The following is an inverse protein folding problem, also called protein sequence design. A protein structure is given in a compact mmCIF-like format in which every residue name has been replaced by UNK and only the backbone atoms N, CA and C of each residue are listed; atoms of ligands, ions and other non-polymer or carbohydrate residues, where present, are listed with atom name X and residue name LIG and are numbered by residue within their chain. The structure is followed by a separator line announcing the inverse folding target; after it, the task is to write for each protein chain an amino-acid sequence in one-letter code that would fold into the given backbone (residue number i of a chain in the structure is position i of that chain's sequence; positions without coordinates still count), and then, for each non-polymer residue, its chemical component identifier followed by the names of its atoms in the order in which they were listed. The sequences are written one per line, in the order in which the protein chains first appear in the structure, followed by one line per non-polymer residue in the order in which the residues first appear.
data_IF_528661372243
#
_entry.id   IF_528661372243
#
_cell.length_a   1.000
_cell.length_b   1.000
_cell.length_c   1.000
_cell.angle_alpha   90.00
_cell.angle_beta   90.00
_cell.angle_gamma   90.00
#
_symmetry.space_group_name_H-M   'P 1'
#
loop_
_entity.id
_entity.type
_entity.pdbx_description
1 polymer ?
#
# COMPACT_ATOMS: atom_id res chain seq x y z
N UNK A 1 45.83 15.67 -17.84
CA UNK A 1 45.39 14.56 -16.81
C UNK A 1 43.70 15.00 -16.63
N UNK A 2 42.66 14.31 -16.99
CA UNK A 2 41.53 14.18 -17.12
C UNK A 2 41.39 13.39 -15.47
N UNK A 3 40.38 14.18 -14.90
CA UNK A 3 40.09 13.96 -13.25
C UNK A 3 38.72 13.26 -13.33
N UNK A 4 39.16 11.80 -13.45
CA UNK A 4 37.83 10.72 -13.69
C UNK A 4 37.31 11.02 -12.02
N UNK A 5 36.02 12.11 -12.15
CA UNK A 5 35.44 11.68 -10.96
C UNK A 5 35.22 10.38 -10.77
N UNK A 6 35.21 9.15 -9.99
CA UNK A 6 34.84 8.13 -9.42
C UNK A 6 32.92 8.40 -9.13
N UNK A 7 32.24 8.07 -9.81
CA UNK A 7 31.03 7.89 -9.03
C UNK A 7 31.03 8.04 -7.52
N UNK A 8 30.80 8.57 -6.72
CA UNK A 8 30.78 8.38 -5.20
C UNK A 8 29.37 7.58 -5.09
N UNK A 9 29.27 6.48 -4.33
CA UNK A 9 28.32 5.33 -4.08
C UNK A 9 27.54 6.42 -3.31
N UNK A 10 26.05 5.83 -3.90
CA UNK A 10 24.69 7.04 -3.30
C UNK A 10 24.82 6.07 -1.97
N UNK A 11 24.64 7.21 -0.77
CA UNK A 11 24.69 6.72 0.85
C UNK A 11 22.85 6.19 0.86
N UNK A 12 23.17 5.08 1.61
CA UNK A 12 21.62 5.15 2.24
C UNK A 12 21.41 5.69 3.68
N UNK A 13 20.41 6.02 4.13
CA UNK A 13 19.96 7.04 5.59
C UNK A 13 19.53 6.13 6.33
N UNK A 14 19.12 5.36 6.65
CA UNK A 14 17.92 4.58 7.31
C UNK A 14 17.89 3.15 7.08
N UNK A 15 17.66 1.99 7.51
CA UNK A 15 17.35 0.70 7.41
C UNK A 15 16.33 0.35 9.06
N UNK A 16 15.01 0.61 8.29
CA UNK A 16 14.10 0.18 8.77
C UNK A 16 13.28 -1.19 8.73
N UNK A 17 13.10 -1.74 10.13
CA UNK A 17 12.12 -3.28 9.32
C UNK A 17 11.38 -3.14 10.37
N UNK A 18 9.59 -3.77 10.34
CA UNK A 18 8.69 -4.64 10.33
C UNK A 18 8.12 -5.61 10.43
N UNK A 19 8.57 -6.45 11.27
CA UNK A 19 7.98 -8.34 10.67
C UNK A 19 7.14 -8.29 11.95
N UNK A 20 5.85 -8.91 11.76
CA UNK A 20 4.44 -9.02 12.45
C UNK A 20 4.20 -10.71 11.72
N UNK A 21 3.53 -11.08 12.91
CA UNK A 21 3.17 -12.51 12.92
C UNK A 21 1.56 -12.72 13.38
N UNK A 22 0.80 -13.35 12.64
CA UNK A 22 -0.90 -12.94 12.96
C UNK A 22 -1.00 -14.62 13.56
N UNK A 23 -1.45 -15.17 14.64
CA UNK A 23 -1.71 -16.82 14.80
C UNK A 23 -3.06 -16.67 15.19
N UNK A 24 -3.71 -18.21 15.45
CA UNK A 24 -4.44 -17.88 16.10
C UNK A 24 -4.26 -18.30 17.91
N UNK A 25 -5.30 -18.11 18.90
CA UNK A 25 -5.19 -18.45 20.08
C UNK A 25 -5.80 -19.64 20.29
N UNK A 26 -5.28 -20.24 21.08
CA UNK A 26 -5.21 -21.65 22.06
C UNK A 26 -6.95 -21.63 22.75
N UNK A 27 -7.84 -20.73 22.52
CA UNK A 27 -9.01 -20.29 23.28
C UNK A 27 -10.10 -20.83 22.57
N UNK A 28 -11.27 -21.63 23.23
CA UNK A 28 -12.12 -22.28 22.89
C UNK A 28 -13.09 -21.51 21.43
N UNK A 29 -12.79 -20.04 21.36
CA UNK A 29 -13.78 -19.17 20.47
C UNK A 29 -12.15 -18.61 19.31
N UNK A 30 -12.16 -18.66 17.91
CA UNK A 30 -11.27 -18.61 17.17
C UNK A 30 -10.98 -16.91 17.82
N UNK A 31 -9.43 -16.47 18.29
CA UNK A 31 -9.39 -15.21 18.25
C UNK A 31 -7.88 -15.02 17.60
N UNK A 32 -7.58 -13.83 16.58
CA UNK A 32 -6.12 -13.63 16.23
C UNK A 32 -5.24 -12.83 17.39
N UNK A 33 -3.89 -13.54 17.27
CA UNK A 33 -3.20 -12.61 18.19
C UNK A 33 -2.40 -12.34 16.85
N UNK A 34 -1.52 -11.24 17.38
CA UNK A 34 -0.52 -10.52 16.96
C UNK A 34 0.81 -10.88 17.55
N UNK A 35 2.01 -11.44 16.74
CA UNK A 35 3.50 -11.30 17.32
C UNK A 35 4.25 -10.62 16.85
N UNK A 36 5.04 -9.13 17.58
CA UNK A 36 5.95 -8.57 16.49
C UNK A 36 7.36 -9.57 16.84
N UNK A 37 7.82 -9.70 15.39
CA UNK A 37 8.81 -10.56 15.34
C UNK A 37 9.65 -9.87 14.87
N UNK A 38 10.29 -8.61 14.48
CA UNK A 38 11.41 -7.37 13.94
C UNK A 38 10.89 -6.35 14.33
N UNK A 39 11.33 -5.04 15.15
CA UNK A 39 11.02 -4.07 14.64
C UNK A 39 12.35 -3.07 14.86
N UNK A 40 13.22 -2.31 14.02
CA UNK A 40 13.88 -1.51 13.59
C UNK A 40 13.11 -0.33 13.88
N UNK A 41 13.27 0.88 13.98
CA UNK A 41 12.77 2.28 13.43
C UNK A 41 13.33 2.16 12.12
N UNK A 42 12.49 3.64 11.74
CA UNK A 42 11.19 4.11 12.13
C UNK A 42 10.17 3.36 12.19
N UNK A 43 9.74 2.34 11.44
CA UNK A 43 8.28 1.51 11.69
C UNK A 43 8.20 0.71 13.16
N UNK A 44 7.01 0.82 13.28
CA UNK A 44 6.29 0.74 14.35
C UNK A 44 4.85 0.17 14.80
N UNK A 45 4.70 -1.03 15.74
CA UNK A 45 3.31 -0.67 15.69
C UNK A 45 2.82 -0.32 17.46
N UNK A 46 2.16 0.63 16.71
CA UNK A 46 1.60 1.95 18.13
C UNK A 46 0.80 1.10 18.77
N UNK A 47 -0.07 0.49 18.52
CA UNK A 47 -0.86 -0.40 19.36
C UNK A 47 -1.70 -1.61 18.35
N UNK A 48 -2.33 -2.57 18.91
CA UNK A 48 -3.21 -3.98 18.83
C UNK A 48 -4.30 -3.73 19.64
N UNK A 49 -5.33 -3.88 18.96
CA UNK A 49 -6.34 -3.63 19.83
C UNK A 49 -7.37 -5.03 19.82
N UNK A 50 -7.62 -5.63 20.01
CA UNK A 50 -8.20 -7.22 20.18
C UNK A 50 -10.05 -6.52 20.02
N UNK A 51 -10.75 -7.24 18.55
CA UNK A 51 -11.99 -7.08 18.51
C UNK A 51 -13.03 -7.91 19.14
N UNK A 52 -14.38 -7.99 19.07
CA UNK A 52 -15.02 -8.52 19.81
C UNK A 52 -15.11 -9.76 19.04
N UNK A 53 -15.11 -9.56 17.38
CA UNK A 53 -15.58 -11.13 16.64
C UNK A 53 -14.09 -12.17 16.40
N UNK A 54 -12.93 -11.53 17.02
CA UNK A 54 -12.23 -11.99 17.67
C UNK A 54 -10.77 -11.55 16.15
N UNK A 55 -11.35 -10.65 15.89
CA UNK A 55 -10.17 -10.24 14.81
C UNK A 55 -9.00 -9.31 15.54
N UNK A 56 -8.19 -8.98 14.74
CA UNK A 56 -7.29 -7.62 15.50
C UNK A 56 -7.15 -6.52 14.44
N UNK A 57 -7.27 -5.35 15.39
CA UNK A 57 -7.01 -3.91 14.48
C UNK A 57 -5.49 -3.52 15.09
N UNK A 58 -4.48 -3.61 14.31
CA UNK A 58 -2.99 -3.03 14.35
C UNK A 58 -2.73 -1.89 13.87
N UNK A 59 -2.47 -0.76 14.47
CA UNK A 59 -2.29 0.45 14.13
C UNK A 59 -0.39 0.14 13.63
N UNK A 60 0.18 0.98 12.65
CA UNK A 60 1.05 0.86 12.43
C UNK A 60 1.68 2.54 12.31
N UNK A 61 2.59 2.91 12.47
CA UNK A 61 3.47 4.29 12.46
C UNK A 61 4.65 4.27 12.23
N UNK A 62 4.92 5.40 11.07
CA UNK A 62 6.85 5.24 10.94
C UNK A 62 6.41 6.71 11.88
N UNK A 63 7.75 6.28 13.04
CA UNK A 63 7.61 7.93 14.17
C UNK A 63 9.09 8.57 14.06
N UNK A 64 9.70 8.46 12.85
CA UNK A 64 10.31 9.78 12.21
C UNK A 64 9.26 10.98 11.66
N UNK A 65 8.11 10.68 11.08
CA UNK A 65 6.72 11.74 10.79
C UNK A 65 6.83 11.75 9.67
N UNK A 66 7.85 10.62 8.85
CA UNK A 66 7.71 10.58 6.95
C UNK A 66 9.24 9.70 6.96
N UNK A 67 9.21 9.71 5.38
CA UNK A 67 10.30 8.92 4.59
C UNK A 67 11.21 9.94 4.11
N UNK A 68 12.60 9.84 4.36
CA UNK A 68 13.73 10.60 4.15
C UNK A 68 13.99 9.96 2.77
N UNK A 69 14.48 10.78 2.13
CA UNK A 69 15.83 10.62 0.85
C UNK A 69 17.20 9.56 1.52
N UNK A 70 17.10 8.35 0.62
CA UNK A 70 18.26 7.53 1.24
C UNK A 70 17.23 6.27 2.14
N UNK A 71 16.49 6.32 2.54
CA UNK A 71 15.67 5.72 3.80
C UNK A 71 15.27 4.06 2.84
N UNK A 72 15.78 2.85 3.40
CA UNK A 72 15.04 1.96 3.14
C UNK A 72 14.45 1.23 4.50
N UNK A 73 13.17 0.84 3.58
CA UNK A 73 12.14 0.42 4.64
C UNK A 73 11.85 -0.67 4.05
N UNK A 74 11.34 -1.78 5.16
CA UNK A 74 10.42 -3.12 5.08
C UNK A 74 9.71 -3.32 5.69
N UNK A 75 8.12 -3.41 5.36
CA UNK A 75 6.98 -4.09 6.19
C UNK A 75 6.92 -5.12 5.58
N UNK A 76 6.86 -6.48 6.58
CA UNK A 76 6.26 -7.67 6.39
C UNK A 76 5.06 -8.55 7.28
N UNK A 77 3.77 -8.41 7.07
CA UNK A 77 3.36 -9.47 7.77
C UNK A 77 2.46 -10.74 7.55
N UNK A 78 3.14 -12.06 8.21
CA UNK A 78 2.46 -13.01 8.16
C UNK A 78 1.23 -13.46 8.96
N UNK A 79 0.08 -13.75 7.75
CA UNK A 79 -0.69 -13.87 8.73
C UNK A 79 -1.46 -15.89 8.48
N UNK A 80 -1.57 -16.55 9.74
CA UNK A 80 -1.47 -17.72 10.08
C UNK A 80 -3.01 -18.26 9.46
N UNK A 81 -3.43 -19.60 9.66
CA UNK A 81 -4.58 -20.14 9.06
C UNK A 81 -5.71 -19.44 10.15
N UNK A 82 -6.59 -19.27 9.22
CA UNK A 82 -7.98 -18.55 9.44
C UNK A 82 -7.86 -17.08 10.43
N UNK A 83 -6.93 -16.66 10.47
CA UNK A 83 -6.86 -15.22 11.62
C UNK A 83 -7.55 -13.79 10.19
N UNK A 84 -7.80 -13.23 11.24
CA UNK A 84 -8.33 -11.89 11.19
C UNK A 84 -8.10 -10.64 11.09
N UNK A 85 -7.36 -9.73 10.39
CA UNK A 85 -6.37 -8.56 10.58
C UNK A 85 -6.97 -7.69 9.74
N UNK A 86 -7.09 -6.50 10.48
CA UNK A 86 -7.01 -5.46 9.98
C UNK A 86 -5.47 -4.66 10.59
N UNK A 87 -5.02 -3.68 9.61
CA UNK A 87 -3.51 -3.02 9.28
C UNK A 87 -4.04 -1.90 9.13
N UNK A 88 -3.44 -0.14 9.57
CA UNK A 88 -3.80 0.61 9.12
C UNK A 88 -3.15 1.51 10.03
N UNK A 89 -2.80 2.78 9.64
CA UNK A 89 -1.81 3.62 9.55
C UNK A 89 -2.26 4.78 10.99
N UNK A 90 -1.74 5.39 11.77
CA UNK A 90 -2.27 6.19 11.92
C UNK A 90 -2.06 7.82 11.56
N UNK A 91 -1.87 7.95 10.62
CA UNK A 91 -1.60 9.29 9.37
C UNK A 91 -1.05 9.10 8.02
N UNK A 92 -1.14 10.08 7.67
CA UNK A 92 -0.64 10.17 6.33
C UNK A 92 1.21 10.01 6.23
N UNK A 93 1.67 9.12 5.01
CA UNK A 93 3.08 8.73 4.71
C UNK A 93 3.20 9.91 3.99
N UNK A 94 4.54 10.46 4.88
CA UNK A 94 4.74 11.61 4.38
C UNK A 94 6.14 11.69 3.35
N UNK A 95 6.25 11.58 2.12
CA UNK A 95 7.76 11.43 1.76
C UNK A 95 8.60 12.93 0.96
N UNK A 96 9.65 12.88 2.18
CA UNK A 96 10.11 14.48 1.79
C UNK A 96 11.18 14.23 0.84
N UNK A 97 11.51 15.62 0.35
CA UNK A 97 12.72 16.15 -0.57
C UNK A 97 13.65 15.11 -0.63
N UNK A 98 13.96 14.59 -2.40
CA UNK A 98 15.44 14.11 -2.04
C UNK A 98 16.41 14.78 -1.69
N UNK A 99 17.73 14.53 -1.35
CA UNK A 99 19.12 14.75 -0.96
C UNK A 99 20.23 14.25 -2.31
N UNK A 100 20.52 15.50 -3.00
CA UNK A 100 22.04 14.38 -3.69
C UNK A 100 22.90 13.54 -2.56
N UNK A 101 23.19 13.20 -3.50
CA UNK A 101 24.59 11.84 -2.64
C UNK A 101 23.48 10.86 -2.12
N UNK A 102 22.59 11.00 -1.78
CA UNK A 102 21.56 9.95 -1.36
C UNK A 102 20.48 8.62 -2.29
N UNK A 103 20.40 7.60 -2.24
CA UNK A 103 19.40 6.84 -2.70
C UNK A 103 18.26 6.91 -2.67
N UNK A 104 17.11 7.05 -3.78
CA UNK A 104 15.90 7.23 -3.56
C UNK A 104 15.58 6.26 -2.53
N UNK A 105 14.33 7.10 -2.19
CA UNK A 105 14.07 6.63 -1.14
C UNK A 105 12.91 5.38 -1.62
N UNK A 106 12.95 4.20 -0.60
CA UNK A 106 12.21 2.60 -1.13
C UNK A 106 11.68 2.12 0.39
N UNK A 107 10.68 1.79 -0.14
CA UNK A 107 9.53 1.07 0.97
C UNK A 107 9.15 -0.66 -0.04
N UNK A 108 9.47 -1.77 1.12
CA UNK A 108 9.20 -2.70 0.70
C UNK A 108 7.97 -3.25 1.08
N UNK A 109 7.13 -3.87 0.69
CA UNK A 109 5.95 -4.34 1.45
C UNK A 109 5.37 -5.63 1.36
N UNK A 110 5.34 -6.98 2.03
CA UNK A 110 5.46 -7.98 1.62
C UNK A 110 4.02 -9.10 2.84
N UNK A 111 3.17 -9.22 2.33
CA UNK A 111 2.30 -9.75 2.80
C UNK A 111 1.64 -11.08 2.83
N UNK A 112 1.85 -12.42 3.58
CA UNK A 112 1.65 -13.63 3.32
C UNK A 112 0.24 -14.22 3.85
N UNK A 113 -0.56 -14.14 3.44
CA UNK A 113 -1.86 -14.88 3.48
C UNK A 113 -2.37 -16.20 3.70
N UNK A 114 -2.39 -16.86 4.88
CA UNK A 114 -2.76 -17.70 5.06
C UNK A 114 -3.82 -18.59 4.51
N UNK A 115 -4.53 -19.96 4.99
CA UNK A 115 -5.36 -20.26 4.56
C UNK A 115 -6.48 -19.86 5.21
N UNK A 116 -7.87 -19.45 4.28
CA UNK A 116 -8.54 -18.92 5.03
C UNK A 116 -8.75 -17.20 5.94
N UNK A 117 -7.58 -16.77 5.90
CA UNK A 117 -7.17 -15.73 6.79
C UNK A 117 -7.53 -14.67 5.58
N UNK A 118 -7.82 -13.17 6.65
CA UNK A 118 -8.58 -12.07 6.07
C UNK A 118 -7.36 -10.56 6.21
N UNK A 119 -6.97 -10.55 5.31
CA UNK A 119 -5.49 -8.93 5.63
C UNK A 119 -6.78 -8.16 5.10
N UNK A 120 -7.18 -7.04 5.82
CA UNK A 120 -7.49 -5.68 5.52
C UNK A 120 -6.44 -4.79 5.95
N UNK A 121 -5.67 -4.38 4.39
CA UNK A 121 -4.69 -2.93 4.85
C UNK A 121 -5.21 -2.03 3.71
N UNK A 122 -5.78 -0.96 5.04
CA UNK A 122 -6.39 0.17 4.93
C UNK A 122 -5.53 1.12 4.62
N UNK A 123 -4.15 1.87 4.53
CA UNK A 123 -3.34 2.49 5.26
C UNK A 123 -3.58 4.25 4.59
N UNK A 124 -3.19 5.37 5.40
CA UNK A 124 -3.84 6.34 4.95
C UNK A 124 -2.92 6.93 3.96
N UNK A 125 -3.28 7.68 3.39
CA UNK A 125 -2.84 8.26 1.39
C UNK A 125 -1.33 8.38 1.87
N UNK A 126 -0.60 8.38 0.52
CA UNK A 126 0.79 8.79 0.71
C UNK A 126 0.95 10.17 0.32
N UNK A 127 1.93 10.79 0.75
CA UNK A 127 1.68 12.50 0.34
C UNK A 127 3.12 12.62 -0.01
N UNK A 128 3.58 12.65 -1.40
CA UNK A 128 4.53 13.36 -2.05
C UNK A 128 5.18 14.74 -1.86
N UNK A 129 6.22 15.04 -1.49
CA UNK A 129 6.46 16.01 -1.13
C UNK A 129 7.91 16.87 -2.14
N UNK A 130 7.51 18.05 -2.09
CA UNK A 130 8.14 19.05 -3.46
C UNK A 130 9.58 18.41 -3.93
N UNK A 131 9.86 17.59 -4.65
CA UNK A 131 11.39 17.31 -4.80
C UNK A 131 11.59 15.77 -4.44
N UNK A 132 10.52 14.78 -3.99
CA UNK A 132 10.48 13.95 -3.61
C UNK A 132 10.50 12.47 -4.66
N UNK A 133 11.77 12.17 -4.42
CA UNK A 133 11.93 10.52 -5.27
C UNK A 133 11.81 9.06 -4.22
N UNK A 134 10.77 8.58 -4.21
CA UNK A 134 10.57 7.48 -3.68
C UNK A 134 9.82 6.19 -4.71
N UNK A 135 10.27 5.34 -4.22
CA UNK A 135 9.73 3.53 -4.89
C UNK A 135 9.31 2.90 -4.00
N UNK A 136 7.98 2.32 -4.13
CA UNK A 136 7.77 1.32 -3.44
C UNK A 136 7.21 0.12 -4.04
N UNK A 137 7.56 -1.08 -3.70
CA UNK A 137 7.01 -2.51 -3.93
C UNK A 137 6.50 -3.48 -3.03
N UNK A 138 4.85 -3.49 -3.22
CA UNK A 138 4.28 -4.18 -2.52
C UNK A 138 3.95 -5.47 -2.90
N UNK A 139 3.81 -6.36 -2.22
CA UNK A 139 3.92 -8.07 -2.65
C UNK A 139 2.72 -9.05 -1.92
N UNK A 140 1.60 -9.36 -2.41
CA UNK A 140 0.82 -10.18 -1.47
C UNK A 140 0.50 -11.41 -1.75
N UNK A 141 0.51 -12.73 -1.21
CA UNK A 141 1.05 -13.83 -0.83
C UNK A 141 -1.00 -14.59 -0.49
N UNK A 142 -1.91 -15.01 -1.54
CA UNK A 142 -2.81 -15.14 -1.21
C UNK A 142 -3.25 -17.05 -0.97
N UNK A 143 -3.19 -17.40 0.54
CA UNK A 143 -3.37 -19.14 0.18
C UNK A 143 -4.90 -19.55 -0.12
N UNK A 144 -5.36 -20.48 -0.37
CA UNK A 144 -6.74 -20.93 -0.77
C UNK A 144 -7.60 -20.28 0.31
N UNK A 145 -8.55 -19.99 0.10
CA UNK A 145 -9.55 -19.02 0.54
C UNK A 145 -9.25 -17.84 1.68
N UNK A 146 -7.85 -17.67 1.36
CA UNK A 146 -7.30 -16.23 1.94
C UNK A 146 -8.52 -14.78 1.37
N UNK A 147 -8.63 -14.16 2.28
CA UNK A 147 -9.13 -12.84 1.55
C UNK A 147 -8.25 -11.33 1.93
N UNK A 148 -8.75 -10.61 0.97
CA UNK A 148 -8.03 -9.48 0.77
C UNK A 148 -9.08 -8.35 0.30
N UNK A 149 -8.55 -6.94 1.55
CA UNK A 149 -8.70 -5.76 1.56
C UNK A 149 -7.64 -4.54 0.93
N UNK A 150 -7.15 -4.74 0.10
CA UNK A 150 -6.08 -3.47 0.33
C UNK A 150 -6.23 -2.27 -0.87
N UNK A 151 -6.10 -1.05 0.13
CA UNK A 151 -6.09 0.40 -0.76
C UNK A 151 -4.75 1.07 -0.89
N UNK A 152 -4.89 1.99 -2.00
CA UNK A 152 -3.47 2.40 -1.75
C UNK A 152 -3.90 4.22 -2.25
N UNK A 153 -3.78 5.22 -1.68
CA UNK A 153 -4.11 6.61 -2.39
C UNK A 153 -3.19 7.54 -2.16
N UNK A 154 -3.10 8.18 -3.45
CA UNK A 154 -2.06 9.17 -3.48
C UNK A 154 -2.02 10.27 -3.31
N UNK A 155 -1.73 11.48 -2.48
CA UNK A 155 -1.88 12.66 -2.44
C UNK A 155 -1.44 13.89 -3.61
N UNK A 156 -1.76 15.07 -4.43
CA UNK A 156 -0.82 15.73 -5.37
C UNK A 156 0.30 15.92 -4.89
N UNK A 157 0.82 16.19 -3.08
CA UNK A 157 1.63 16.41 -2.94
C UNK A 157 1.15 17.35 -1.34
N UNK A 158 2.13 18.41 -1.38
CA UNK A 158 1.10 19.60 0.19
C UNK A 158 0.42 20.41 -0.41
N UNK A 159 -0.67 20.64 -0.83
CA UNK A 159 -1.96 20.93 -1.23
C UNK A 159 -1.65 22.27 -0.64
N UNK A 160 -2.08 21.96 0.46
CA UNK A 160 -1.92 23.37 1.38
C UNK A 160 -1.23 24.30 1.31
N UNK A 161 -0.11 23.82 0.61
CA UNK A 161 0.85 24.57 0.62
C UNK A 161 1.02 24.93 -0.86
N UNK A 162 0.49 24.96 -1.78
CA UNK A 162 0.79 24.64 -3.20
C UNK A 162 1.24 24.07 -3.88
N UNK A 163 1.90 22.76 -3.21
CA UNK A 163 2.49 21.47 -4.00
C UNK A 163 1.53 20.98 -4.64
N UNK A 164 1.75 20.77 -5.61
CA UNK A 164 0.98 20.07 -6.59
C UNK A 164 1.38 19.53 -7.62
N UNK A 165 1.94 18.10 -7.76
CA UNK A 165 3.00 17.36 -8.51
C UNK A 165 3.83 17.49 -8.41
N UNK A 166 4.67 18.61 -7.34
CA UNK A 166 5.70 18.89 -7.28
C UNK A 166 6.74 18.29 -7.09
N UNK A 167 6.50 17.27 -6.74
CA UNK A 167 7.73 15.70 -6.48
C UNK A 167 8.47 15.26 -7.97
N UNK A 168 9.56 14.69 -8.02
CA UNK A 168 10.24 14.48 -9.24
C UNK A 168 10.26 13.04 -9.34
N UNK A 169 9.92 12.42 -8.64
CA UNK A 169 9.58 10.45 -8.90
C UNK A 169 8.80 10.10 -8.15
N UNK A 170 7.57 9.05 -8.28
CA UNK A 170 7.39 8.49 -7.56
C UNK A 170 6.85 7.15 -8.31
N UNK A 171 7.60 6.26 -8.05
CA UNK A 171 7.05 4.82 -8.54
C UNK A 171 6.73 3.79 -7.44
N UNK A 172 5.28 3.34 -7.85
CA UNK A 172 4.46 2.07 -6.87
C UNK A 172 4.66 1.03 -8.03
N UNK A 173 4.57 -0.35 -6.97
CA UNK A 173 4.33 -1.85 -8.21
C UNK A 173 4.00 -2.20 -7.18
N UNK A 174 2.64 -3.65 -7.51
CA UNK A 174 2.26 -4.43 -6.61
C UNK A 174 1.76 -5.73 -6.98
N UNK A 175 1.80 -6.42 -6.80
CA UNK A 175 2.09 -7.83 -7.04
C UNK A 175 0.96 -8.83 -6.21
N UNK A 176 0.13 -8.66 -6.91
CA UNK A 176 -0.91 -9.76 -5.72
C UNK A 176 -1.05 -11.33 -6.53
N UNK A 177 -0.28 -12.57 -6.16
CA UNK A 177 -0.61 -13.35 -6.61
C UNK A 177 -1.44 -14.65 -5.53
N UNK A 178 -2.31 -15.22 -6.40
CA UNK A 178 -3.01 -16.37 -5.52
C UNK A 178 -2.86 -17.73 -5.90
N UNK A 179 -2.32 -18.43 -5.02
CA UNK A 179 -2.10 -20.00 -5.10
C UNK A 179 -0.92 -20.11 -6.05
N UNK A 180 0.44 -19.33 -5.68
CA UNK A 180 1.10 -19.20 -6.86
C UNK A 180 1.40 -18.40 -7.89
N UNK A 181 0.03 -17.81 -8.21
CA UNK A 181 -0.21 -17.49 -9.61
C UNK A 181 -0.21 -15.94 -9.62
N UNK A 182 0.48 -15.26 -10.45
CA UNK A 182 -0.20 -13.84 -10.22
C UNK A 182 -1.66 -13.45 -10.81
N UNK A 183 -2.72 -12.75 -10.31
CA UNK A 183 -3.91 -11.85 -10.46
C UNK A 183 -3.73 -10.70 -10.39
N UNK A 184 -2.82 -9.86 -9.85
CA UNK A 184 -2.57 -8.30 -10.38
C UNK A 184 -1.20 -8.01 -10.72
N UNK A 185 -1.28 -7.24 -11.64
CA UNK A 185 0.18 -6.45 -11.71
C UNK A 185 0.28 -5.12 -12.18
N UNK A 186 0.27 -4.50 -11.01
CA UNK A 186 0.46 -2.97 -11.09
C UNK A 186 1.88 -1.95 -11.39
N UNK A 187 1.93 -1.38 -12.27
CA UNK A 187 3.14 -0.70 -12.61
C UNK A 187 3.02 0.68 -12.73
N UNK A 188 2.98 1.75 -11.70
CA UNK A 188 2.93 2.90 -11.98
C UNK A 188 4.11 3.72 -11.29
N UNK A 189 4.61 4.73 -12.50
CA UNK A 189 5.55 5.84 -12.39
C UNK A 189 5.16 7.03 -12.72
N UNK A 190 5.01 8.15 -11.23
CA UNK A 190 4.74 9.43 -12.00
C UNK A 190 6.09 10.01 -12.15
N UNK A 191 6.30 11.22 -13.10
CA UNK A 191 7.52 12.34 -12.74
C UNK A 191 7.02 13.34 -13.74
N UNK A 192 5.98 14.21 -12.78
CA UNK A 192 5.50 15.53 -13.47
C UNK A 192 5.55 15.90 -14.26
N UNK A 193 7.33 16.68 -13.53
CA UNK A 193 7.92 17.23 -15.06
C UNK A 193 8.56 16.78 -16.34
N UNK A 194 8.26 15.63 -16.62
CA UNK A 194 8.38 14.86 -17.62
C UNK A 194 7.44 14.39 -18.61
N UNK A 195 6.31 14.13 -17.88
CA UNK A 195 4.71 14.03 -18.42
C UNK A 195 3.75 14.52 -17.36
N UNK A 196 3.06 15.65 -17.84
CA UNK A 196 2.21 15.96 -16.98
C UNK A 196 0.84 14.75 -16.50
N UNK A 197 0.32 15.33 -15.48
CA UNK A 197 -0.38 14.21 -14.51
C UNK A 197 -1.86 14.69 -15.47
N UNK A 198 -1.80 16.26 -15.29
CA UNK A 198 -3.42 16.66 -15.77
C UNK A 198 -4.45 16.29 -17.06
N UNK A 199 -3.85 15.68 -17.95
CA UNK A 199 -4.14 15.48 -19.26
C UNK A 199 -4.86 13.96 -18.85
N UNK A 200 -6.18 14.32 -19.77
CA UNK A 200 -7.26 13.70 -19.64
C UNK A 200 -6.82 12.10 -19.62
N UNK A 201 -5.79 11.78 -20.07
CA UNK A 201 -5.30 10.18 -20.22
C UNK A 201 -4.77 9.40 -19.18
N UNK A 202 -4.62 10.61 -17.90
CA UNK A 202 -4.08 10.55 -16.74
C UNK A 202 -5.19 10.59 -15.56
N UNK A 203 -4.79 11.92 -15.20
CA UNK A 203 -5.63 12.77 -13.81
C UNK A 203 -6.21 13.80 -14.19
N UNK A 204 -6.80 14.14 -15.37
CA UNK A 204 -7.48 15.07 -15.60
C UNK A 204 -7.10 16.29 -14.59
N UNK A 205 -8.27 16.79 -14.34
CA UNK A 205 -8.68 17.80 -13.49
C UNK A 205 -8.23 17.11 -11.74
N UNK A 206 -8.61 15.86 -11.23
CA UNK A 206 -8.46 15.55 -10.33
C UNK A 206 -6.74 15.40 -9.71
N UNK A 207 -6.78 15.55 -8.26
CA UNK A 207 -5.39 15.46 -7.67
C UNK A 207 -5.37 14.39 -6.82
N UNK A 208 -6.18 13.71 -6.39
CA UNK A 208 -6.25 12.59 -5.68
C UNK A 208 -5.96 11.32 -6.68
N UNK A 209 -5.71 10.14 -6.61
CA UNK A 209 -6.10 9.13 -7.47
C UNK A 209 -5.64 7.96 -5.91
N UNK A 210 -6.49 6.69 -6.44
CA UNK A 210 -6.25 5.59 -5.88
C UNK A 210 -6.57 4.29 -6.26
N UNK A 211 -6.07 3.34 -5.75
CA UNK A 211 -6.63 1.49 -6.40
C UNK A 211 -7.26 1.37 -5.04
N UNK A 212 -8.21 -0.11 -5.35
CA UNK A 212 -8.77 -0.74 -4.38
C UNK A 212 -9.10 -1.89 -4.79
N UNK A 213 -8.36 -2.99 -4.19
CA UNK A 213 -8.86 -4.18 -4.57
C UNK A 213 -9.60 -5.33 -3.65
N UNK A 214 -10.44 -6.03 -3.39
CA UNK A 214 -10.81 -6.87 -2.91
C UNK A 214 -10.66 -8.21 -3.49
N UNK A 215 -10.04 -9.21 -2.72
CA UNK A 215 -9.75 -10.51 -3.39
C UNK A 215 -10.76 -11.53 -2.32
N UNK A 216 -10.67 -12.73 -2.86
CA UNK A 216 -11.14 -13.71 -2.02
C UNK A 216 -10.98 -15.26 -2.81
N UNK A 217 -9.97 -16.11 -2.52
CA UNK A 217 -9.22 -17.30 -3.23
C UNK A 217 -10.39 -18.27 -3.37
N UNK A 218 -10.71 -19.12 -4.15
CA UNK A 218 -11.94 -19.94 -4.80
C UNK A 218 -13.07 -19.31 -4.59
N UNK A 219 -13.53 -17.95 -4.10
CA UNK A 219 -14.80 -17.75 -4.61
C UNK A 219 -15.21 -17.72 -6.01
N UNK A 220 -16.68 -18.40 -5.96
CA UNK A 220 -17.14 -18.31 -7.17
C UNK A 220 -17.34 -16.70 -8.28
N UNK A 221 -17.25 -17.23 -9.68
CA UNK A 221 -17.16 -15.77 -10.75
C UNK A 221 -18.48 -14.91 -10.48
N UNK A 222 -19.09 -15.83 -10.26
CA UNK A 222 -20.95 -14.98 -9.89
C UNK A 222 -21.07 -14.38 -8.90
N UNK A 223 -20.18 -14.34 -8.11
CA UNK A 223 -20.39 -13.33 -6.74
C UNK A 223 -19.13 -12.13 -6.97
N UNK A 224 -18.20 -12.16 -7.75
CA UNK A 224 -17.90 -11.01 -8.10
C UNK A 224 -18.45 -10.13 -9.43
N UNK A 225 -19.29 -11.21 -10.13
CA UNK A 225 -20.03 -10.48 -11.26
C UNK A 225 -21.45 -9.32 -10.65
N UNK A 226 -21.98 -10.01 -9.47
CA UNK A 226 -23.32 -9.40 -8.88
C UNK A 226 -22.57 -8.32 -7.83
N UNK A 227 -21.38 -8.51 -7.59
CA UNK A 227 -20.66 -7.36 -6.80
C UNK A 227 -20.63 -6.17 -7.80
N UNK A 228 -19.66 -6.56 -8.58
CA UNK A 228 -19.14 -4.95 -10.01
C UNK A 228 -20.81 -4.83 -10.42
N UNK A 229 -21.55 -5.34 -10.59
CA UNK A 229 -23.29 -4.72 -10.92
C UNK A 229 -23.29 -3.79 -9.56
N UNK A 230 -23.35 -4.19 -8.71
CA UNK A 230 -23.91 -3.04 -7.63
C UNK A 230 -22.64 -2.45 -7.22
N UNK A 231 -21.58 -2.45 -7.06
CA UNK A 231 -20.41 -1.13 -7.28
C UNK A 231 -20.19 -0.37 -8.48
N UNK A 232 -21.09 -1.06 -9.57
CA UNK A 232 -20.92 -0.02 -10.93
C UNK A 232 -22.34 0.88 -10.48
N UNK A 233 -23.48 0.54 -10.15
CA UNK A 233 -24.60 1.33 -9.53
C UNK A 233 -24.28 2.06 -8.87
N UNK A 234 -23.55 2.06 -7.93
CA UNK A 234 -22.97 2.50 -6.33
C UNK A 234 -21.97 3.85 -7.03
N UNK A 235 -21.24 3.61 -7.97
CA UNK A 235 -20.84 4.58 -8.80
C UNK A 235 -21.19 5.54 -9.61
N UNK A 236 -22.64 5.00 -10.30
CA UNK A 236 -23.09 6.04 -11.22
C UNK A 236 -23.80 7.11 -10.43
N UNK A 237 -23.91 6.31 -8.72
CA UNK A 237 -24.80 7.53 -8.13
C UNK A 237 -23.88 8.51 -7.18
N UNK A 238 -22.94 7.72 -7.13
CA UNK A 238 -21.85 8.58 -6.21
C UNK A 238 -20.72 9.56 -7.28
N UNK A 239 -20.81 9.11 -8.47
CA UNK A 239 -19.23 9.73 -8.87
C UNK A 239 -20.40 11.08 -9.36
N UNK A 240 -19.29 12.13 -9.05
CA UNK A 240 -19.43 13.44 -8.99
C UNK A 240 -18.90 14.40 -9.99
N UNK A 241 -18.43 14.54 -11.07
CA UNK A 241 -17.61 15.43 -12.18
C UNK A 241 -17.32 16.35 -11.35
N UNK A 242 -15.66 16.71 -11.51
CA UNK A 242 -15.39 17.84 -10.73
C UNK A 242 -14.67 16.85 -8.98
N UNK A 243 -15.42 16.22 -8.75
CA UNK A 243 -15.41 15.98 -7.19
C UNK A 243 -14.78 14.29 -6.96
N UNK A 244 -15.11 13.66 -7.68
CA UNK A 244 -14.95 12.21 -7.62
C UNK A 244 -15.47 11.25 -8.94
N UNK A 245 -14.35 10.81 -9.39
CA UNK A 245 -14.85 9.86 -10.33
C UNK A 245 -14.21 8.57 -9.99
N UNK A 246 -14.65 7.65 -10.13
CA UNK A 246 -14.61 5.96 -9.74
C UNK A 246 -14.78 5.13 -10.46
N UNK A 247 -14.49 3.64 -10.61
CA UNK A 247 -15.22 2.80 -11.45
C UNK A 247 -14.60 1.34 -10.88
N UNK A 248 -15.11 0.39 -11.20
CA UNK A 248 -14.88 -0.66 -10.31
C UNK A 248 -15.46 -2.21 -12.16
N UNK A 249 -14.36 -2.93 -12.07
CA UNK A 249 -14.05 -4.27 -12.93
C UNK A 249 -14.02 -5.63 -11.87
N UNK A 250 -14.25 -6.61 -12.39
CA UNK A 250 -13.50 -7.92 -11.91
C UNK A 250 -12.16 -8.34 -12.59
N UNK A 251 -11.64 -8.90 -11.57
CA UNK A 251 -10.15 -9.72 -12.46
C UNK A 251 -10.23 -10.69 -13.10
N UNK A 252 -9.14 -11.01 -13.91
CA UNK A 252 -9.20 -12.55 -14.13
C UNK A 252 -9.41 -13.58 -13.66
N UNK A 253 -9.35 -13.29 -12.17
CA UNK A 253 -9.31 -14.20 -10.81
C UNK A 253 -9.02 -13.90 -9.62
N UNK A 254 -10.30 -14.09 -8.78
CA UNK A 254 -10.05 -13.80 -7.33
C UNK A 254 -10.50 -12.65 -6.65
N UNK A 255 -10.99 -12.02 -7.98
CA UNK A 255 -11.51 -10.42 -7.37
C UNK A 255 -11.93 -9.82 -8.17
N UNK A 256 -12.03 -8.53 -7.37
CA UNK A 256 -12.08 -7.06 -8.56
C UNK A 256 -11.00 -6.11 -7.99
#
# INVERSE_FOLDING_TARGET
MTDVTVPTALQQRTSGRLHLHFSQTDAPSLRTKLVVTDQQPPLRVIRAFPMKDGSVLTHLHNISGGILGGDQLTLSACLGESTQVQLTSTGATRVYRHRENYQDAFQQTHFVIGKGALLEYLPDPLIPFAGARFQQQTRIELATGAGLFYWEVIAPGREAHDEIFAYDEVGLTLDIVAENSPIVLERMRLRPAQQSLTSLARMGDYRYFGTFYICKVGCAPAVWSALEQTLFTLAQQRTVPGEILWGVSTMPAHGM
#
